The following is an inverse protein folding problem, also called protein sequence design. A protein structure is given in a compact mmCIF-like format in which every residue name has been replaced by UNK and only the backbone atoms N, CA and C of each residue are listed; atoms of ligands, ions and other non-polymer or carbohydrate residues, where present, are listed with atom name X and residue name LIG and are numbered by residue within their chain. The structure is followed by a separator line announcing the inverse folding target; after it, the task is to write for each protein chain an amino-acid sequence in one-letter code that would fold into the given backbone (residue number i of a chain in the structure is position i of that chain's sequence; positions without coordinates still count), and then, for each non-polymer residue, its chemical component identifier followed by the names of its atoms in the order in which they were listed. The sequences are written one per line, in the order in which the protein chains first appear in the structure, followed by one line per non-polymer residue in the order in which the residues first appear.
data_IF_239111140326
#
_entry.id   IF_239111140326
#
_cell.length_a   1.000
_cell.length_b   1.000
_cell.length_c   1.000
_cell.angle_alpha   90.00
_cell.angle_beta   90.00
_cell.angle_gamma   90.00
#
_symmetry.space_group_name_H-M   'P 1'
#
loop_
_entity.id
_entity.type
_entity.pdbx_description
1 polymer ?
#
# COMPACT_ATOMS: atom_id res chain seq x y z
N UNK A 1 2.96 10.14 -3.24
CA UNK A 1 1.36 10.68 -3.58
C UNK A 1 1.47 11.12 -4.84
N UNK A 2 0.31 10.84 -5.80
CA UNK A 2 0.06 11.19 -7.19
C UNK A 2 -0.79 10.11 -7.95
N UNK A 3 -0.28 8.83 -7.95
CA UNK A 3 -1.06 7.91 -7.72
C UNK A 3 -1.36 6.93 -7.42
N UNK A 4 -2.21 7.09 -6.54
CA UNK A 4 -3.12 6.36 -6.12
C UNK A 4 -2.75 4.55 -5.48
N UNK A 5 -1.09 4.41 -5.66
CA UNK A 5 -0.68 3.39 -5.34
C UNK A 5 0.74 3.13 -4.58
N UNK A 6 1.02 1.92 -3.77
CA UNK A 6 2.30 1.87 -2.86
C UNK A 6 3.14 0.99 -4.05
N UNK A 7 4.40 1.01 -3.58
CA UNK A 7 5.58 0.21 -4.30
C UNK A 7 6.67 -0.24 -3.71
N UNK A 8 6.54 -1.15 -3.61
CA UNK A 8 7.89 -2.42 -2.59
C UNK A 8 8.89 -2.28 -3.37
N UNK A 9 10.27 -2.12 -2.89
CA UNK A 9 11.76 -1.86 -3.57
C UNK A 9 12.42 -3.00 -2.65
N UNK A 10 13.30 -3.60 -3.64
CA UNK A 10 14.37 -4.01 -2.73
C UNK A 10 15.40 -3.28 -2.21
N UNK A 11 16.33 -3.92 -1.13
CA UNK A 11 17.66 -3.07 -0.60
C UNK A 11 18.17 -2.22 -1.95
N UNK A 12 18.18 -2.93 -2.59
CA UNK A 12 19.04 -2.41 -3.68
C UNK A 12 18.61 -1.38 -4.51
N UNK A 13 17.13 -1.07 -4.45
CA UNK A 13 16.48 -0.37 -5.01
C UNK A 13 15.65 -0.59 -6.36
N UNK A 14 15.57 -2.20 -6.46
CA UNK A 14 15.05 -2.97 -7.63
C UNK A 14 13.28 -2.95 -7.20
N UNK A 15 12.34 -2.50 -8.02
CA UNK A 15 11.26 -2.62 -7.91
C UNK A 15 10.55 -4.18 -7.99
N UNK A 16 10.33 -4.28 -6.85
CA UNK A 16 9.52 -5.46 -6.74
C UNK A 16 7.69 -5.47 -6.83
N UNK A 17 7.11 -4.50 -6.72
CA UNK A 17 5.86 -4.50 -6.22
C UNK A 17 5.63 -3.19 -6.53
N UNK A 18 4.17 -3.19 -7.59
CA UNK A 18 3.47 -2.20 -7.58
C UNK A 18 2.25 -2.09 -7.39
N UNK A 19 1.32 -1.60 -6.94
CA UNK A 19 -0.31 -2.57 -6.23
C UNK A 19 -1.02 -1.13 -5.65
N UNK A 20 -1.78 -0.58 -6.50
CA UNK A 20 -2.97 0.38 -6.48
C UNK A 20 -3.43 1.06 -7.86
N UNK A 21 -4.54 1.91 -7.15
CA UNK A 21 -4.80 2.64 -8.43
C UNK A 21 -6.37 3.60 -7.62
N UNK A 22 -6.56 4.41 -8.13
CA UNK A 22 -7.77 5.43 -7.97
C UNK A 22 -9.03 4.40 -7.84
N UNK A 23 -9.44 4.77 -6.47
CA UNK A 23 -11.15 4.46 -6.18
C UNK A 23 -11.02 3.57 -4.58
N UNK A 24 -12.28 3.36 -4.30
CA UNK A 24 -12.68 2.77 -2.85
C UNK A 24 -12.71 1.08 -2.71
N UNK A 25 -12.61 0.48 -3.90
CA UNK A 25 -12.54 -0.76 -3.65
C UNK A 25 -11.57 -1.23 -3.35
N UNK A 26 -11.54 -2.24 -2.26
CA UNK A 26 -10.12 -3.28 -1.45
C UNK A 26 -8.78 -3.24 -2.62
N UNK A 27 -7.79 -2.41 -2.01
CA UNK A 27 -6.75 -2.50 -2.76
C UNK A 27 -6.80 -1.22 -3.73
N UNK A 28 -7.72 -0.76 -4.00
CA UNK A 28 -7.91 0.63 -4.76
C UNK A 28 -7.84 2.11 -3.28
N UNK A 29 -7.25 2.75 -3.58
CA UNK A 29 -7.09 4.02 -2.98
C UNK A 29 -7.58 5.68 -3.74
N UNK A 30 -7.75 6.24 -2.23
CA UNK A 30 -8.11 7.70 -2.84
C UNK A 30 -7.27 8.92 -1.66
N UNK A 31 -6.17 9.31 -2.48
CA UNK A 31 -4.92 10.12 -1.46
C UNK A 31 -4.48 9.57 -0.19
N UNK A 32 -3.78 8.27 -0.54
CA UNK A 32 -3.30 7.42 0.35
C UNK A 32 -2.02 8.64 0.87
N UNK A 33 -1.91 8.51 2.09
CA UNK A 33 -0.79 9.56 2.88
C UNK A 33 0.47 8.95 3.71
N UNK A 34 -0.26 7.67 4.20
CA UNK A 34 0.70 7.11 5.05
C UNK A 34 0.77 5.81 4.90
N UNK A 35 2.26 5.11 5.14
CA UNK A 35 1.97 3.47 5.33
C UNK A 35 3.60 3.15 6.17
N UNK A 36 3.06 1.86 7.16
CA UNK A 36 3.68 1.42 8.15
C UNK A 36 3.94 0.09 7.80
N UNK A 37 4.54 -0.30 8.60
CA UNK A 37 4.83 -2.02 8.07
C UNK A 37 5.02 -2.64 10.17
N UNK A 38 3.82 -3.23 10.21
CA UNK A 38 4.03 -3.91 11.70
C UNK A 38 4.37 -5.75 11.95
N UNK A 39 3.89 -5.78 13.05
CA UNK A 39 4.82 -7.02 13.25
C UNK A 39 4.15 -8.46 12.19
N UNK A 40 4.93 -9.41 11.90
CA UNK A 40 4.69 -10.18 11.00
C UNK A 40 4.80 -9.84 9.58
N UNK A 41 5.27 -8.52 9.42
CA UNK A 41 4.95 -8.07 7.89
C UNK A 41 3.72 -7.54 7.00
N UNK A 42 2.91 -7.33 8.16
CA UNK A 42 1.66 -6.71 8.06
C UNK A 42 1.73 -5.10 7.38
N UNK A 43 1.27 -4.91 6.54
CA UNK A 43 1.41 -3.16 5.87
C UNK A 43 0.34 -2.76 6.18
N UNK A 44 -0.04 -1.62 6.81
CA UNK A 44 -1.28 -0.67 6.85
C UNK A 44 -0.82 0.68 6.54
N UNK A 45 -1.81 0.97 5.54
CA UNK A 45 -2.23 2.06 4.35
C UNK A 45 -3.08 2.71 5.01
N UNK A 46 -2.60 4.60 5.32
CA UNK A 46 -3.67 5.17 5.40
C UNK A 46 -4.20 5.76 4.84
N UNK A 47 -5.71 4.98 4.33
CA UNK A 47 -6.37 5.53 2.65
C UNK A 47 -7.57 6.81 3.33
N UNK A 48 -6.63 7.96 2.89
CA UNK A 48 -7.25 9.36 3.46
C UNK A 48 -8.30 9.53 3.52
N UNK A 49 -8.10 9.72 1.91
CA UNK A 49 -9.30 10.13 0.81
C UNK A 49 -10.48 9.26 0.94
N UNK A 50 -10.69 8.12 1.48
CA UNK A 50 -11.89 7.13 1.68
C UNK A 50 -12.15 7.10 3.57
N UNK A 51 -11.43 7.81 4.46
CA UNK A 51 -11.07 7.51 5.81
C UNK A 51 -11.26 6.45 6.13
N UNK A 52 -10.18 5.66 6.32
CA UNK A 52 -10.47 4.04 6.24
C UNK A 52 -8.57 4.03 6.39
N UNK A 53 -8.38 2.48 7.10
CA UNK A 53 -7.00 1.79 7.11
C UNK A 53 -7.12 0.79 6.14
N UNK A 54 -6.34 0.49 5.01
CA UNK A 54 -6.43 -0.92 5.03
C UNK A 54 -4.98 -1.27 5.02
N UNK A 55 -5.35 -2.92 5.53
CA UNK A 55 -4.34 -4.00 6.10
C UNK A 55 -3.76 -4.95 4.47
N UNK A 56 -2.55 -5.11 4.60
CA UNK A 56 -1.77 -6.09 3.19
C UNK A 56 -0.94 -6.50 4.22
N UNK A 57 -0.95 -8.10 3.51
CA UNK A 57 -0.02 -8.92 4.02
C UNK A 57 0.72 -9.37 2.62
N UNK A 58 2.02 -9.56 2.28
CA UNK A 58 2.61 -10.06 1.27
C UNK A 58 2.58 -12.00 1.48
N UNK A 59 2.35 -12.33 0.84
CA UNK A 59 1.88 -13.90 0.65
C UNK A 59 3.16 -14.20 0.00
N UNK A 60 4.33 -14.87 0.29
CA UNK A 60 5.35 -15.92 -0.15
C UNK A 60 4.34 -17.18 -0.74
N UNK A 61 4.37 -17.17 -2.25
CA UNK A 61 4.25 -18.48 -2.84
C UNK A 61 5.44 -19.50 -2.35
#
# INVERSE_FOLDING_TARGET
TGNHRFTVFSKEGILLLSFGAQGVGIGSFSEPRDISVGPAGKIYMADTGNHRIQMFRMEKK
#
